data_IF_672681321790
#
_entry.id   IF_672681321790
#
_cell.length_a   1.000
_cell.length_b   1.000
_cell.length_c   1.000
_cell.angle_alpha   90.00
_cell.angle_beta   90.00
_cell.angle_gamma   90.00
#
_symmetry.space_group_name_H-M   'P 1'
#
loop_
_entity.id
_entity.type
_entity.pdbx_description
1 polymer ?
#
# COMPACT_ATOMS: atom_id res chain seq x y z
N UNK A 1 -3.79 -9.41 3.11
CA UNK A 1 -3.31 -8.07 4.30
C UNK A 1 -2.65 -8.38 5.08
N UNK A 2 -2.89 -9.16 6.03
CA UNK A 2 -1.52 -9.60 7.11
C UNK A 2 0.11 -9.69 6.44
N UNK A 3 -0.25 -10.18 5.45
CA UNK A 3 1.03 -10.72 4.94
C UNK A 3 1.84 -9.51 4.31
N UNK A 4 1.04 -8.50 3.79
CA UNK A 4 1.59 -6.77 2.81
C UNK A 4 2.13 -6.43 4.11
N UNK A 5 1.75 -6.38 5.47
CA UNK A 5 2.52 -5.62 6.44
C UNK A 5 3.38 -6.07 7.19
N UNK A 6 3.78 -7.94 7.05
CA UNK A 6 4.37 -8.45 7.65
C UNK A 6 5.66 -7.96 7.14
N UNK A 7 5.85 -8.25 5.79
CA UNK A 7 6.74 -7.46 4.57
C UNK A 7 7.38 -6.65 4.65
N UNK A 8 6.65 -5.37 5.28
CA UNK A 8 7.39 -4.22 5.96
C UNK A 8 7.84 -4.29 7.83
N UNK A 9 8.78 -4.85 8.55
CA UNK A 9 8.71 -5.20 9.56
C UNK A 9 9.46 -4.00 10.50
N UNK A 10 9.82 -2.80 10.16
CA UNK A 10 10.22 -1.60 10.42
C UNK A 10 9.31 -0.29 10.29
N UNK A 11 8.61 -0.74 9.54
CA UNK A 11 7.31 0.55 9.43
C UNK A 11 6.10 0.14 10.61
N UNK A 12 5.97 1.75 10.52
CA UNK A 12 4.64 2.01 12.11
C UNK A 12 3.08 1.25 11.12
N UNK A 13 2.40 0.28 11.64
CA UNK A 13 1.45 -0.26 10.96
C UNK A 13 0.02 0.29 12.00
N UNK A 14 -1.15 0.43 11.04
CA UNK A 14 -2.12 0.57 11.44
C UNK A 14 -2.76 -0.27 10.99
N UNK A 15 -4.20 -0.41 11.64
CA UNK A 15 -5.22 -1.79 10.93
C UNK A 15 -6.57 -1.19 11.27
N UNK A 16 -6.78 0.30 11.28
CA UNK A 16 -7.98 0.85 11.20
C UNK A 16 -9.39 0.78 10.84
N UNK A 17 -8.47 1.46 9.47
CA UNK A 17 -9.32 1.30 7.79
C UNK A 17 -8.31 0.17 6.62
N UNK A 18 -8.35 -0.79 7.24
CA UNK A 18 -7.59 -1.54 6.26
C UNK A 18 -5.82 -1.82 6.95
N UNK A 19 -4.94 -1.84 6.27
CA UNK A 19 -3.40 -2.09 6.50
C UNK A 19 -2.89 -0.81 6.39
N UNK A 20 -2.57 0.06 6.91
CA UNK A 20 -1.39 1.38 6.58
C UNK A 20 -0.12 0.92 7.36
N UNK A 21 1.14 1.16 6.13
CA UNK A 21 2.32 1.24 6.54
C UNK A 21 3.08 2.35 6.49
N UNK A 22 3.24 3.05 7.26
CA UNK A 22 4.26 4.32 7.36
C UNK A 22 5.64 4.16 7.80
N UNK A 23 6.37 4.73 6.73
CA UNK A 23 7.91 5.11 6.86
C UNK A 23 7.82 6.79 7.07
N UNK A 24 9.12 7.26 6.97
CA UNK A 24 10.15 8.89 7.23
C UNK A 24 9.47 8.98 6.20
N UNK A 25 9.43 9.08 4.89
CA UNK A 25 9.53 9.82 3.07
C UNK A 25 8.41 9.05 2.59
N UNK A 26 7.70 8.07 3.33
CA UNK A 26 6.48 7.41 2.42
C UNK A 26 5.49 6.54 3.25
N UNK A 27 4.24 6.47 2.67
CA UNK A 27 3.64 5.74 3.59
C UNK A 27 2.60 5.30 2.46
N UNK A 28 1.83 3.61 2.62
CA UNK A 28 0.78 3.62 2.08
C UNK A 28 -0.66 2.69 2.92
N UNK A 29 -2.06 2.67 2.32
CA UNK A 29 -2.87 1.99 2.76
C UNK A 29 -3.33 1.57 1.97
N UNK A 30 -3.81 0.01 2.07
CA UNK A 30 -4.35 -1.02 1.62
C UNK A 30 -5.44 -1.15 1.91
N UNK A 31 -6.89 -0.83 1.48
CA UNK A 31 -8.21 -1.58 2.35
C UNK A 31 -9.05 -1.64 0.87
N UNK A 32 -9.88 -2.98 1.63
CA UNK A 32 -11.32 -3.44 0.87
C UNK A 32 -12.00 -2.62 0.54
N UNK A 33 -12.21 -2.41 -0.67
CA UNK A 33 -13.59 -2.01 -1.53
C UNK A 33 -14.92 -1.95 -0.75
N UNK A 34 -15.13 -0.96 0.20
CA UNK A 34 -16.79 -1.56 0.59
C UNK A 34 -17.58 -1.87 -0.40
N UNK A 35 -17.63 -1.54 -1.86
CA UNK A 35 -18.97 -1.80 -2.76
C UNK A 35 -18.72 -2.49 -3.95
N UNK A 36 -16.93 -2.88 -4.22
CA UNK A 36 -16.89 -3.98 -5.24
C UNK A 36 -15.80 -4.89 -4.48
N UNK A 37 -15.63 -6.02 -5.27
CA UNK A 37 -14.75 -7.12 -5.13
C UNK A 37 -13.27 -6.75 -5.27
N UNK A 38 -12.79 -5.50 -5.01
CA UNK A 38 -11.60 -5.03 -5.36
C UNK A 38 -11.01 -3.80 -4.08
N UNK A 39 -9.22 -4.33 -4.15
CA UNK A 39 -8.79 -3.42 -3.47
C UNK A 39 -8.57 -2.22 -3.91
N UNK A 40 -8.21 -1.21 -2.60
CA UNK A 40 -7.95 0.04 -2.80
C UNK A 40 -6.66 0.40 -2.62
N UNK A 41 -5.70 1.11 -2.75
CA UNK A 41 -4.21 0.99 -2.92
C UNK A 41 -4.17 2.64 -2.46
N UNK A 42 -4.14 3.56 -1.55
CA UNK A 42 -3.76 4.52 -1.71
C UNK A 42 -1.58 4.64 -1.34
N UNK A 43 -1.34 5.43 -2.04
CA UNK A 43 0.21 5.44 -1.95
C UNK A 43 0.62 7.10 -2.03
N UNK A 44 1.72 7.50 -0.73
CA UNK A 44 2.01 8.72 -1.19
C UNK A 44 3.74 8.72 -0.61
N UNK A 45 4.31 9.02 -1.90
CA UNK A 45 5.92 9.48 -1.08
C UNK A 45 6.45 11.07 -1.36
N UNK A 46 7.83 11.23 -0.81
CA UNK A 46 8.25 12.45 -0.54
C UNK A 46 8.85 13.15 -2.20
N UNK A 47 8.99 12.02 -3.17
CA UNK A 47 9.09 12.57 -4.58
C UNK A 47 8.53 11.46 -5.26
N UNK A 48 8.62 11.97 -6.50
CA UNK A 48 7.83 11.40 -8.11
C UNK A 48 8.87 9.76 -8.16
N UNK A 49 10.03 10.07 -8.16
CA UNK A 49 10.82 8.53 -8.51
C UNK A 49 10.63 7.48 -7.26
N UNK A 50 10.66 7.84 -5.78
CA UNK A 50 10.65 7.14 -5.07
C UNK A 50 8.96 6.93 -4.83
N UNK A 51 7.91 7.25 -5.46
CA UNK A 51 6.42 7.17 -5.72
C UNK A 51 6.34 5.87 -6.85
N UNK A 52 6.91 6.02 -7.88
CA UNK A 52 7.28 5.00 -8.82
C UNK A 52 7.58 3.91 -8.08
N UNK A 53 9.14 4.24 -7.39
CA UNK A 53 9.70 2.60 -7.22
C UNK A 53 8.94 1.92 -5.84
N UNK A 54 8.62 2.33 -5.69
CA UNK A 54 7.42 2.09 -3.85
C UNK A 54 6.48 1.66 -4.41
N UNK A 55 5.60 1.94 -5.63
CA UNK A 55 4.13 1.78 -6.37
C UNK A 55 4.16 0.38 -7.03
N UNK A 56 5.64 -0.12 -7.77
CA UNK A 56 5.87 -1.06 -8.38
C UNK A 56 6.73 -1.94 -7.50
N UNK A 57 7.12 -1.61 -6.06
CA UNK A 57 7.11 -2.53 -5.30
C UNK A 57 5.66 -3.06 -4.32
N UNK A 58 5.13 -2.20 -4.31
CA UNK A 58 3.54 -3.20 -3.98
C UNK A 58 2.40 -3.67 -4.70
N UNK A 59 3.09 -3.37 -6.13
CA UNK A 59 1.87 -3.96 -7.15
C UNK A 59 2.20 -5.24 -7.12
N UNK A 60 3.89 -5.51 -7.36
CA UNK A 60 4.48 -7.03 -7.18
C UNK A 60 4.22 -7.91 -6.07
N UNK A 61 4.12 -7.16 -4.63
CA UNK A 61 3.34 -7.83 -3.91
C UNK A 61 1.96 -8.23 -3.90
N UNK A 62 1.29 -7.23 -4.29
CA UNK A 62 -0.60 -8.15 -4.09
C UNK A 62 -0.73 -8.48 -5.32
N UNK A 63 -0.19 -9.08 -6.26
CA UNK A 63 -0.06 -9.74 -7.25
C UNK A 63 -1.26 -9.66 -8.03
N UNK A 64 -1.67 -8.27 -8.09
CA UNK A 64 -3.07 -7.81 -9.15
C UNK A 64 -1.94 -6.47 -9.66
N UNK A 65 -2.37 -6.25 -10.83
CA UNK A 65 -2.06 -4.66 -11.19
C UNK A 65 -3.34 -3.78 -10.83
N UNK A 66 -2.87 -2.75 -9.95
CA UNK A 66 -3.78 -1.36 -9.46
C UNK A 66 -4.58 -1.50 -10.77
N UNK A 67 -6.12 -1.23 -10.20
CA UNK A 67 -6.98 -0.70 -11.33
C UNK A 67 -6.74 0.93 -11.38
N UNK A 68 -6.47 1.21 -12.02
CA UNK A 68 -6.62 2.73 -11.90
C UNK A 68 -8.20 3.32 -12.59
N UNK A 69 -9.15 3.71 -12.04
CA UNK A 69 -10.45 4.27 -12.26
C UNK A 69 -10.35 5.77 -12.73
#
# INVERSE_FOLDING_TARGET
MKEIADTFPEAKKDWTDGVTVEFEDWWFNVRPSNTEPLLRLNLEAANAEMLKAKLKQVENLMGSAPVAH
#
